data_IF_583078200017
#
_entry.id   IF_583078200017
#
_cell.length_a   1.000
_cell.length_b   1.000
_cell.length_c   1.000
_cell.angle_alpha   90.00
_cell.angle_beta   90.00
_cell.angle_gamma   90.00
#
_symmetry.space_group_name_H-M   'P 1'
#
loop_
_entity.id
_entity.type
_entity.pdbx_description
1 polymer ?
#
# COMPACT_ATOMS: atom_id res chain seq x y z
N UNK A 1 4.35 -7.85 -7.46
CA UNK A 1 5.03 -8.61 -6.13
C UNK A 1 3.91 -9.67 -5.88
N UNK A 2 4.67 -10.83 -5.18
CA UNK A 2 3.60 -11.98 -4.95
C UNK A 2 4.01 -12.53 -3.51
N UNK A 3 3.93 -11.90 -1.93
CA UNK A 3 5.18 -12.24 -1.07
C UNK A 3 4.59 -13.74 -0.56
N UNK A 4 3.19 -13.82 -0.71
CA UNK A 4 2.63 -15.04 0.33
C UNK A 4 1.61 -15.30 -0.26
N UNK A 5 1.59 -16.84 -0.15
CA UNK A 5 1.03 -17.77 -0.60
C UNK A 5 -0.55 -17.56 -0.12
N UNK A 6 -1.72 -18.93 -0.99
CA UNK A 6 -2.89 -18.64 -0.39
C UNK A 6 -3.34 -19.27 0.87
N UNK A 7 -2.21 -20.12 1.40
CA UNK A 7 -2.11 -20.48 2.55
C UNK A 7 -1.12 -19.93 3.71
N UNK A 8 -0.89 -18.43 3.53
CA UNK A 8 -0.54 -17.50 4.25
C UNK A 8 1.01 -17.93 4.72
N UNK A 9 1.66 -18.90 4.14
CA UNK A 9 2.74 -19.02 3.94
C UNK A 9 3.87 -17.69 3.06
N UNK A 10 4.84 -17.51 3.53
CA UNK A 10 5.91 -16.85 2.38
C UNK A 10 6.29 -17.65 1.41
N UNK A 11 6.14 -17.21 0.26
CA UNK A 11 6.79 -17.31 -1.03
C UNK A 11 7.86 -17.71 -0.81
N UNK A 12 8.57 -18.20 -2.17
CA UNK A 12 10.02 -18.33 -1.90
C UNK A 12 10.77 -17.29 -2.15
N UNK A 13 12.00 -16.96 -1.47
CA UNK A 13 12.63 -15.64 -1.29
C UNK A 13 11.95 -14.69 -0.18
N UNK A 14 11.22 -14.52 -0.17
CA UNK A 14 10.57 -13.83 1.34
C UNK A 14 10.70 -14.45 2.53
N UNK A 15 10.97 -13.55 3.53
CA UNK A 15 11.20 -13.93 4.89
C UNK A 15 10.48 -13.15 5.63
N UNK A 16 9.80 -13.53 7.11
CA UNK A 16 8.63 -13.75 7.73
C UNK A 16 10.10 -12.87 9.26
N UNK A 17 9.10 -11.81 9.49
CA UNK A 17 9.47 -11.03 10.60
C UNK A 17 8.35 -10.96 11.50
N UNK A 18 8.81 -11.08 13.37
CA UNK A 18 7.81 -11.10 13.76
C UNK A 18 7.41 -9.49 14.64
N UNK A 19 6.37 -8.71 14.35
CA UNK A 19 6.30 -7.83 14.89
C UNK A 19 5.00 -8.15 16.39
N UNK A 20 5.13 -7.85 17.38
CA UNK A 20 4.33 -8.19 18.69
C UNK A 20 3.54 -7.14 19.18
N UNK A 21 4.32 -5.44 18.96
CA UNK A 21 3.80 -4.63 19.61
C UNK A 21 2.50 -3.77 19.30
N UNK A 22 2.13 -3.85 18.09
CA UNK A 22 0.58 -3.97 17.99
C UNK A 22 0.09 -4.77 17.54
N UNK A 23 -1.44 -4.88 17.56
CA UNK A 23 -2.41 -5.85 17.08
C UNK A 23 -3.36 -4.78 16.24
N UNK A 24 -3.79 -5.93 15.16
CA UNK A 24 -3.80 -5.94 13.60
C UNK A 24 -5.63 -5.93 13.77
N UNK A 25 -6.84 -4.75 13.32
CA UNK A 25 -8.28 -5.41 13.01
C UNK A 25 -8.31 -5.04 11.11
N UNK A 26 -8.20 -6.40 11.24
CA UNK A 26 -8.60 -6.44 9.69
C UNK A 26 -10.14 -6.83 8.76
N UNK A 27 -10.92 -6.43 9.65
CA UNK A 27 -12.11 -6.62 9.61
C UNK A 27 -12.81 -7.88 10.50
N UNK A 28 -13.58 -7.51 11.23
CA UNK A 28 -14.21 -7.95 12.42
C UNK A 28 -15.61 -9.04 11.85
N UNK A 29 -16.14 -8.62 11.01
CA UNK A 29 -17.43 -9.15 10.18
C UNK A 29 -17.62 -8.85 8.77
N UNK A 30 -18.95 -9.56 8.40
CA UNK A 30 -19.04 -9.64 6.39
C UNK A 30 -19.70 -8.08 6.45
N UNK A 31 -19.69 -7.19 7.74
CA UNK A 31 -20.40 -5.99 7.53
C UNK A 31 -19.16 -4.92 7.65
N UNK A 32 -17.58 -4.73 7.83
CA UNK A 32 -16.76 -4.54 7.75
C UNK A 32 -15.96 -4.66 7.07
N UNK A 33 -15.77 -5.34 5.93
CA UNK A 33 -14.85 -5.80 5.09
C UNK A 33 -13.84 -4.77 4.39
N UNK A 34 -11.97 -4.74 4.76
CA UNK A 34 -11.49 -3.54 4.20
C UNK A 34 -10.24 -4.78 3.51
N UNK A 35 -10.62 -4.77 2.08
CA UNK A 35 -10.45 -4.68 0.86
C UNK A 35 -9.03 -3.77 1.18
N UNK A 36 -8.17 -4.12 0.81
CA UNK A 36 -6.86 -3.54 0.36
C UNK A 36 -6.66 -2.61 -1.44
N UNK A 37 -6.89 -1.89 -1.10
CA UNK A 37 -6.42 -0.95 -2.33
C UNK A 37 -5.55 -1.09 -3.48
N UNK A 38 -4.26 -1.89 -3.00
CA UNK A 38 -3.63 -2.26 -3.64
C UNK A 38 -3.65 -3.82 -4.37
N UNK A 39 -4.56 -4.61 -3.86
CA UNK A 39 -4.60 -5.79 -4.40
C UNK A 39 -4.97 -6.26 -5.59
N UNK A 40 -4.45 -6.78 -5.84
CA UNK A 40 -4.44 -7.34 -7.68
C UNK A 40 -5.54 -8.92 -7.60
N UNK A 41 -5.09 -9.46 -6.65
CA UNK A 41 -6.50 -10.58 -5.77
C UNK A 41 -7.16 -10.83 -5.32
N UNK A 42 -8.39 -11.56 -5.02
CA UNK A 42 -9.32 -11.53 -3.70
C UNK A 42 -8.18 -11.88 -2.47
N UNK A 43 -8.78 -11.48 -1.11
CA UNK A 43 -8.91 -12.23 0.07
C UNK A 43 -7.27 -11.26 0.27
N UNK A 44 -7.05 -10.29 -0.12
CA UNK A 44 -5.70 -9.39 1.00
C UNK A 44 -6.58 -8.03 1.20
N UNK A 45 -6.15 -7.64 2.69
CA UNK A 45 -7.10 -7.07 3.42
C UNK A 45 -6.24 -5.54 3.86
N UNK A 46 -6.36 -4.75 3.64
CA UNK A 46 -5.93 -3.33 4.45
C UNK A 46 -6.58 -3.42 5.78
N UNK A 47 -5.20 -3.24 6.89
CA UNK A 47 -5.75 -3.35 8.58
C UNK A 47 -5.46 -2.26 9.05
N UNK A 48 -5.94 -2.24 10.27
CA UNK A 48 -5.95 -1.05 11.07
C UNK A 48 -5.14 -1.26 12.30
N UNK A 49 -4.07 -0.33 13.02
CA UNK A 49 -4.45 0.94 12.66
C UNK A 49 -3.35 0.91 11.62
N UNK A 50 -3.48 2.45 10.83
CA UNK A 50 -2.99 3.06 9.61
C UNK A 50 -0.94 3.07 9.95
N UNK A 51 -0.97 3.55 11.34
CA UNK A 51 0.45 4.07 11.64
C UNK A 51 1.61 2.90 11.54
N UNK A 52 0.65 1.10 11.69
CA UNK A 52 1.04 -0.32 11.38
C UNK A 52 1.37 -0.34 9.93
N UNK A 53 1.31 0.62 8.92
CA UNK A 53 1.18 0.35 7.56
C UNK A 53 0.78 -0.67 6.75
N UNK A 54 -0.15 -1.85 7.43
CA UNK A 54 -0.37 -2.59 6.76
C UNK A 54 -1.82 -2.69 6.01
N UNK A 55 -1.29 -2.30 4.64
CA UNK A 55 -2.29 -2.28 3.63
C UNK A 55 -2.32 -3.64 2.72
N UNK A 56 -1.34 -4.16 2.90
CA UNK A 56 -1.64 -5.80 1.92
C UNK A 56 -1.58 -6.63 3.07
N UNK A 57 -1.90 -7.54 3.30
CA UNK A 57 -2.25 -8.57 4.69
C UNK A 57 -3.13 -9.93 4.18
N UNK A 58 -2.11 -10.60 4.99
CA UNK A 58 -3.13 -12.14 4.40
C UNK A 58 -3.14 -13.02 5.68
N UNK A 59 -4.19 -14.05 5.80
CA UNK A 59 -4.69 -14.90 6.65
C UNK A 59 -3.27 -15.45 6.66
N UNK A 60 -2.29 -15.16 8.17
CA UNK A 60 -1.33 -16.31 8.75
C UNK A 60 -1.60 -18.04 8.61
N UNK A 61 -0.90 -18.79 8.84
CA UNK A 61 -1.26 -20.19 8.64
C UNK A 61 -1.43 -20.32 10.18
N UNK A 62 -0.55 -19.64 10.99
CA UNK A 62 -1.13 -19.35 12.52
C UNK A 62 -2.33 -18.76 12.86
N UNK A 63 -3.30 -19.46 13.69
CA UNK A 63 -4.62 -18.97 14.31
C UNK A 63 -4.31 -17.20 14.99
N UNK A 64 -4.78 -16.76 14.44
CA UNK A 64 -4.64 -15.17 15.25
C UNK A 64 -3.70 -14.42 14.85
N UNK A 65 -2.88 -14.68 13.85
CA UNK A 65 -1.97 -13.78 13.02
C UNK A 65 -2.14 -13.16 11.80
N UNK A 66 -1.89 -11.97 11.25
CA UNK A 66 -1.81 -12.03 9.78
C UNK A 66 -0.27 -11.84 9.32
N UNK A 67 -0.19 -12.10 8.37
CA UNK A 67 1.19 -11.60 7.57
C UNK A 67 0.91 -10.24 6.18
N UNK A 68 1.92 -9.19 6.34
CA UNK A 68 1.72 -8.02 5.75
C UNK A 68 2.82 -8.02 5.05
N UNK A 69 2.76 -7.54 4.01
CA UNK A 69 3.82 -6.86 2.72
C UNK A 69 3.24 -5.41 2.57
N UNK A 70 5.27 -4.90 2.97
CA UNK A 70 4.64 -3.12 3.14
C UNK A 70 5.89 -2.71 2.25
N UNK A 71 6.35 -2.97 1.55
CA UNK A 71 7.75 -2.38 0.98
C UNK A 71 8.05 -3.19 -0.37
N UNK A 72 7.49 -2.56 -1.80
CA UNK A 72 8.11 -3.57 -2.96
C UNK A 72 9.52 -4.11 -3.54
N UNK A 73 10.35 -2.63 -2.13
CA UNK A 73 11.89 -3.05 -2.74
C UNK A 73 12.99 -3.86 -1.69
N UNK A 74 11.72 -4.61 -1.00
CA UNK A 74 12.27 -5.55 0.27
C UNK A 74 11.69 -6.74 -0.17
N UNK A 75 12.26 -7.93 0.57
CA UNK A 75 11.72 -9.33 0.53
C UNK A 75 10.78 -9.41 1.87
N UNK A 76 10.91 -8.82 2.76
CA UNK A 76 10.36 -9.27 3.92
C UNK A 76 8.73 -8.79 4.22
N UNK A 77 7.98 -9.78 4.68
CA UNK A 77 6.82 -10.26 5.36
C UNK A 77 6.97 -9.58 7.02
N UNK A 78 6.11 -8.81 7.34
CA UNK A 78 5.81 -8.95 8.60
C UNK A 78 4.62 -10.00 9.13
N UNK A 79 5.09 -10.66 10.44
CA UNK A 79 3.43 -11.04 10.79
C UNK A 79 3.26 -10.45 12.49
N UNK A 80 2.05 -10.15 12.43
CA UNK A 80 1.47 -9.35 13.47
C UNK A 80 0.10 -9.85 14.08
N UNK A 81 0.23 -10.06 15.32
CA UNK A 81 -1.36 -10.39 15.98
C UNK A 81 -2.33 -9.18 15.74
N UNK A 82 -3.56 -10.10 15.48
CA UNK A 82 -4.69 -9.94 14.75
C UNK A 82 -6.04 -10.56 15.58
N UNK A 83 -7.01 -9.45 15.66
CA UNK A 83 -8.03 -9.95 16.24
C UNK A 83 -9.17 -9.97 15.31
N UNK A 84 -10.11 -10.94 15.43
CA UNK A 84 -11.46 -11.06 14.52
C UNK A 84 -11.38 -11.84 13.69
N UNK A 85 -12.63 -12.64 12.81
CA UNK A 85 -12.11 -13.13 11.80
C UNK A 85 -12.52 -12.49 10.23
N UNK A 86 -11.53 -13.03 9.25
CA UNK A 86 -11.31 -12.09 8.74
C UNK A 86 -12.36 -12.82 6.96
N UNK A 87 -13.88 -11.79 7.09
CA UNK A 87 -14.66 -11.88 5.48
C UNK A 87 -13.94 -12.26 4.28
N UNK A 88 -14.41 -13.08 3.40
CA UNK A 88 -13.70 -12.66 2.10
C UNK A 88 -13.98 -11.10 1.42
N UNK A 89 -12.41 -10.98 0.92
CA UNK A 89 -12.42 -9.39 0.37
C UNK A 89 -12.61 -10.01 -1.34
N UNK A 90 -13.32 -9.29 -2.04
CA UNK A 90 -12.83 -8.69 -3.59
C UNK A 90 -12.13 -7.79 -3.43
N UNK A 91 -11.13 -8.15 -4.94
CA UNK A 91 -10.32 -6.89 -4.92
C UNK A 91 -10.96 -5.53 -6.06
N UNK A 92 -10.39 -4.47 -5.85
CA UNK A 92 -10.93 -3.71 -6.21
C UNK A 92 -11.22 -4.02 -8.07
N UNK A 93 -11.63 -3.37 -9.15
CA UNK A 93 -11.67 -3.33 -10.16
C UNK A 93 -10.15 -2.83 -10.68
N UNK A 94 -10.09 -1.86 -9.84
CA UNK A 94 -8.90 -1.06 -10.42
C UNK A 94 -7.69 -1.37 -9.09
N UNK A 95 -6.82 -2.02 -9.18
CA UNK A 95 -5.86 -1.82 -7.91
C UNK A 95 -4.98 -0.80 -8.23
N UNK A 96 -4.63 0.05 -6.99
CA UNK A 96 -3.71 1.09 -6.82
C UNK A 96 -2.19 0.23 -6.73
N UNK A 97 -1.01 1.16 -7.49
CA UNK A 97 0.26 0.58 -6.75
C UNK A 97 0.32 0.65 -5.24
N UNK A 98 1.15 -0.30 -4.74
CA UNK A 98 2.05 -0.44 -3.71
C UNK A 98 3.02 0.83 -3.43
N UNK A 99 3.58 0.85 -4.46
CA UNK A 99 4.98 1.89 -4.90
C UNK A 99 5.34 2.03 -6.25
N UNK A 100 5.97 3.38 -6.40
CA UNK A 100 6.37 3.83 -7.50
C UNK A 100 7.54 4.32 -7.40
N UNK A 101 8.31 3.74 -8.49
CA UNK A 101 9.68 4.19 -8.82
C UNK A 101 9.59 5.54 -9.91
N UNK A 102 10.23 6.58 -9.44
CA UNK A 102 10.19 7.85 -10.30
C UNK A 102 11.37 8.27 -11.64
N UNK A 103 11.11 8.63 -12.42
CA UNK A 103 12.30 9.02 -13.25
C UNK A 103 13.47 9.67 -12.82
N UNK A 104 13.35 10.34 -11.17
CA UNK A 104 15.10 10.80 -11.27
C UNK A 104 15.07 9.52 -9.82
N UNK A 105 14.76 8.58 -9.68
CA UNK A 105 14.42 7.59 -8.57
C UNK A 105 14.37 7.52 -7.58
N UNK A 106 13.15 8.33 -7.42
CA UNK A 106 12.69 8.96 -5.90
C UNK A 106 11.75 7.67 -5.79
N UNK A 107 11.60 6.47 -4.55
CA UNK A 107 10.40 5.73 -4.47
C UNK A 107 9.79 6.23 -3.32
N UNK A 108 8.62 6.24 -4.18
CA UNK A 108 7.22 7.02 -3.01
C UNK A 108 6.45 5.51 -2.84
N UNK A 109 5.97 5.34 -1.72
CA UNK A 109 4.84 4.33 -1.36
C UNK A 109 3.68 4.96 -0.96
N UNK A 110 2.77 3.90 -1.12
CA UNK A 110 0.79 4.34 -0.85
C UNK A 110 1.07 4.48 0.34
N UNK A 111 0.36 6.45 0.75
CA UNK A 111 -0.22 6.75 1.51
C UNK A 111 -0.88 5.77 2.80
N UNK A 112 -0.58 5.43 3.61
CA UNK A 112 -1.46 4.85 5.18
C UNK A 112 -1.01 5.53 5.86
N UNK A 113 -2.03 6.66 6.22
CA UNK A 113 -2.33 7.45 7.60
C UNK A 113 -0.94 8.87 7.13
N UNK A 114 -1.24 9.29 8.52
CA UNK A 114 -0.13 10.33 8.61
C UNK A 114 -0.78 11.13 8.48
N UNK A 115 -0.61 12.42 8.83
CA UNK A 115 -0.76 14.25 8.94
C UNK A 115 -0.12 14.64 8.14
N UNK A 116 -0.33 15.19 7.06
CA UNK A 116 0.26 15.90 5.97
C UNK A 116 -0.20 17.18 5.49
N UNK A 117 0.10 18.47 5.31
CA UNK A 117 -0.27 19.84 5.01
C UNK A 117 -1.28 20.01 3.77
N UNK A 118 -1.43 20.52 3.79
CA UNK A 118 -2.34 21.33 2.20
C UNK A 118 -1.26 21.69 1.18
N UNK A 119 -1.76 21.04 -0.17
CA UNK A 119 -0.77 22.22 -1.01
C UNK A 119 -1.28 23.53 -1.49
N UNK A 120 0.14 24.47 -1.21
CA UNK A 120 -0.66 25.83 -1.09
C UNK A 120 -1.20 26.26 -2.53
N UNK A 121 -0.89 25.84 -3.85
CA UNK A 121 -0.98 25.86 -5.00
C UNK A 121 -2.57 25.35 -4.98
N UNK A 122 -2.23 24.42 -4.50
CA UNK A 122 -4.14 23.36 -5.02
C UNK A 122 -4.49 22.96 -3.61
N UNK A 123 -5.21 23.40 -2.75
CA UNK A 123 -5.66 23.30 -1.39
C UNK A 123 -6.56 22.00 -1.16
N UNK A 124 -7.07 21.82 -2.25
CA UNK A 124 -7.97 20.84 -2.40
C UNK A 124 -7.83 19.53 -2.58
N UNK A 125 -6.20 19.60 -3.31
CA UNK A 125 -5.75 18.28 -3.65
C UNK A 125 -5.71 17.40 -1.92
N UNK A 126 -4.77 16.15 -2.39
CA UNK A 126 -4.63 15.40 -1.00
C UNK A 126 -3.38 14.77 -1.82
N UNK A 127 -2.08 13.95 -0.25
CA UNK A 127 -1.46 12.68 -1.09
C UNK A 127 -1.71 12.35 -1.15
N UNK A 128 -1.19 11.21 -1.62
CA UNK A 128 -1.43 10.15 -2.22
C UNK A 128 -0.24 8.84 -2.46
N UNK A 129 0.77 9.43 -2.04
CA UNK A 129 1.97 8.27 -2.08
C UNK A 129 3.18 9.41 -1.19
N UNK A 130 4.00 8.62 -0.15
CA UNK A 130 4.85 9.40 0.36
C UNK A 130 6.29 8.57 -0.21
N UNK A 131 6.91 9.90 -0.43
CA UNK A 131 8.16 9.62 -1.27
C UNK A 131 9.51 9.59 -0.03
N UNK A 132 10.72 9.29 -0.83
CA UNK A 132 12.16 9.21 0.06
C UNK A 132 12.73 10.58 0.56
N UNK A 133 12.61 11.24 -0.01
CA UNK A 133 12.95 12.70 -0.34
C UNK A 133 12.40 13.67 -0.08
N UNK A 134 11.24 13.50 1.15
CA UNK A 134 10.48 14.48 1.65
C UNK A 134 9.50 14.81 0.62
N UNK A 135 9.51 14.61 -0.21
CA UNK A 135 8.48 14.26 -1.70
C UNK A 135 6.80 13.38 -1.33
N UNK A 136 5.84 14.03 -2.42
CA UNK A 136 4.84 13.34 -2.04
C UNK A 136 4.07 13.58 -3.86
N UNK A 137 3.39 12.52 -3.20
CA UNK A 137 2.30 12.61 -4.83
C UNK A 137 0.97 13.47 -4.31
N UNK A 138 0.82 14.57 -5.35
CA UNK A 138 -0.37 15.14 -4.52
C UNK A 138 -1.64 14.66 -5.92
N UNK A 139 -2.84 15.16 -5.62
CA UNK A 139 -3.87 14.53 -6.51
C UNK A 139 -4.89 15.36 -6.06
N UNK A 140 -5.51 15.30 -7.39
CA UNK A 140 -7.06 16.32 -7.21
C UNK A 140 -8.16 15.22 -6.70
N UNK A 141 -8.30 13.72 -7.42
CA UNK A 141 -8.53 12.34 -7.22
C UNK A 141 -7.95 10.90 -7.18
N UNK A 142 -8.62 10.07 -7.42
CA UNK A 142 -8.04 8.82 -6.84
C UNK A 142 -6.76 8.38 -6.57
N UNK A 143 -5.55 7.97 -7.01
CA UNK A 143 -4.09 7.82 -6.66
C UNK A 143 -3.52 8.46 -7.84
N UNK A 144 -3.92 9.45 -8.21
CA UNK A 144 -2.80 10.49 -8.85
C UNK A 144 -1.78 10.17 -10.32
N UNK A 145 -1.90 8.89 -10.44
CA UNK A 145 -1.00 8.23 -11.77
C UNK A 145 -1.70 9.05 -12.83
N UNK A 146 -1.75 9.49 -13.86
CA UNK A 146 -1.98 9.87 -15.03
C UNK A 146 -1.91 8.71 -16.40
N UNK A 147 -2.45 8.15 -16.70
CA UNK A 147 -2.27 6.98 -17.34
C UNK A 147 -2.96 6.82 -18.46
N UNK A 148 -2.91 8.18 -19.35
CA UNK A 148 -3.65 8.45 -20.84
C UNK A 148 -2.30 8.55 -21.89
N UNK A 149 -1.14 8.69 -21.55
CA UNK A 149 0.00 8.84 -22.08
C UNK A 149 0.69 7.41 -22.33
N UNK A 150 1.53 7.23 -23.09
CA UNK A 150 2.24 5.89 -23.21
C UNK A 150 3.32 5.64 -22.32
N UNK A 151 3.67 6.60 -21.02
CA UNK A 151 4.61 6.65 -19.95
C UNK A 151 3.37 7.13 -18.99
N UNK A 152 3.35 6.62 -17.77
CA UNK A 152 2.26 7.57 -16.65
C UNK A 152 3.57 8.21 -16.04
N UNK A 153 2.64 9.31 -15.62
CA UNK A 153 2.90 10.44 -14.86
C UNK A 153 2.44 10.75 -13.58
N UNK A 154 2.98 11.20 -13.09
CA UNK A 154 2.68 11.91 -11.54
C UNK A 154 2.81 12.95 -11.43
N UNK A 155 2.26 13.89 -10.65
CA UNK A 155 2.25 15.48 -10.03
C UNK A 155 3.03 15.07 -8.25
N UNK A 156 4.49 15.54 -8.44
CA UNK A 156 5.28 16.01 -7.32
C UNK A 156 5.28 17.24 -6.56
N UNK A 157 5.04 17.14 -5.34
CA UNK A 157 5.93 18.23 -4.89
C UNK A 157 6.05 18.20 -3.16
N UNK A 158 6.64 18.91 -2.00
CA UNK A 158 7.29 18.57 -1.25
C UNK A 158 6.24 18.25 -0.18
N UNK A 159 6.26 17.00 1.00
CA UNK A 159 5.34 16.78 1.84
C UNK A 159 4.18 17.97 2.48
N UNK A 160 5.70 19.26 2.87
CA UNK A 160 4.96 20.78 3.44
C UNK A 160 4.19 20.94 2.59
N UNK A 161 3.51 20.90 1.40
CA UNK A 161 3.38 21.68 0.49
C UNK A 161 3.82 22.94 -0.09
N UNK A 162 4.40 23.71 -0.13
CA UNK A 162 5.08 24.92 -0.59
C UNK A 162 6.13 25.34 -1.45
N UNK A 163 6.64 23.96 -1.57
CA UNK A 163 6.65 24.47 -3.36
C UNK A 163 6.37 23.79 -4.53
N UNK A 164 6.97 23.90 -5.63
CA UNK A 164 5.73 24.20 -6.89
C UNK A 164 5.60 22.44 -7.26
N UNK A 165 4.64 21.94 -7.97
CA UNK A 165 4.39 21.23 -8.14
C UNK A 165 5.26 20.75 -9.56
N UNK A 166 6.08 19.23 -10.18
CA UNK A 166 6.68 19.07 -10.90
C UNK A 166 6.02 17.39 -11.35
N UNK A 167 5.61 17.08 -12.60
CA UNK A 167 5.54 16.37 -13.25
C UNK A 167 6.69 15.22 -13.08
N UNK A 168 6.34 14.27 -13.06
CA UNK A 168 7.65 12.83 -13.06
C UNK A 168 7.01 11.79 -13.90
N UNK A 169 7.83 10.84 -14.63
CA UNK A 169 7.34 9.80 -15.18
C UNK A 169 6.95 8.55 -14.29
N UNK A 170 6.20 7.66 -14.21
CA UNK A 170 6.61 6.74 -13.69
C UNK A 170 7.62 5.08 -14.31
N UNK A 171 8.78 5.35 -13.51
CA UNK A 171 9.27 4.02 -14.29
C UNK A 171 8.80 2.68 -14.07
N UNK A 172 8.55 1.92 -12.72
CA UNK A 172 8.11 1.06 -12.31
C UNK A 172 6.80 0.86 -11.41
N UNK A 173 5.94 0.22 -11.74
CA UNK A 173 4.89 0.61 -10.52
C UNK A 173 4.16 -0.82 -10.23
N UNK A 174 4.44 -0.98 -8.62
CA UNK A 174 4.67 -1.96 -8.05
C UNK A 174 3.14 -2.75 -7.63
N UNK A 175 2.70 -3.42 -8.15
CA UNK A 175 1.58 -3.95 -7.94
C UNK A 175 1.32 -5.50 -7.08
N UNK A 176 0.27 -5.63 -5.93
CA UNK A 176 0.43 -6.42 -4.50
C UNK A 176 -0.47 -8.18 -5.13
N UNK A 177 -0.16 -9.32 -5.37
CA UNK A 177 -0.93 -10.02 -5.38
C UNK A 177 -0.61 -11.35 -4.72
N UNK A 178 -0.90 -12.36 -4.63
CA UNK A 178 -1.25 -13.58 -3.75
C UNK A 178 -0.27 -14.67 -4.66
N UNK A 179 0.78 -15.62 -4.28
CA UNK A 179 1.92 -16.56 -4.59
C UNK A 179 0.92 -17.62 -5.12
N UNK A 180 1.20 -18.14 -6.19
CA UNK A 180 0.82 -19.44 -6.33
C UNK A 180 1.56 -20.66 -5.10
N UNK A 181 0.83 -21.62 -4.99
CA UNK A 181 1.65 -22.27 -3.69
C UNK A 181 2.14 -24.09 -4.73
#
# INVERSE_FOLDING_TARGET
MRPITEDGLPAAGFTVTEVTTVALDCGSASVDIRPSAVAVDDNIHACTPSSAFAVACWQDAAPGFVVCYRDPWTTEVVRLPSTGSRPAATAPEQARPLGLLLSDGDRCLIRSGGVWNDLTEHPAWYGTYSCTDDGAVWAESADGIDRSGPRWTVRVAPISGEDPLTTREVVTAYFVGTAEG
#
